data_IF_868290280541
#
_entry.id   IF_868290280541
#
_cell.length_a   1.000
_cell.length_b   1.000
_cell.length_c   1.000
_cell.angle_alpha   90.00
_cell.angle_beta   90.00
_cell.angle_gamma   90.00
#
_symmetry.space_group_name_H-M   'P 1'
#
loop_
_entity.id
_entity.type
_entity.pdbx_description
1 polymer ?
#
# COMPACT_ATOMS: atom_id res chain seq x y z
N UNK A 1 4.81 29.08 14.63
CA UNK A 1 6.31 29.58 13.59
C UNK A 1 6.05 28.55 12.43
N UNK A 2 7.39 28.74 12.07
CA UNK A 2 7.68 27.77 10.91
C UNK A 2 8.83 26.99 11.08
N UNK A 3 8.65 25.23 11.19
CA UNK A 3 9.39 24.55 11.36
C UNK A 3 10.18 23.74 9.95
N UNK A 4 11.13 23.83 10.09
CA UNK A 4 11.71 22.33 8.88
C UNK A 4 12.46 21.04 9.87
N UNK A 5 11.47 19.96 9.79
CA UNK A 5 11.75 19.00 9.99
C UNK A 5 12.24 17.99 9.01
N UNK A 6 13.82 17.06 9.42
CA UNK A 6 14.62 16.39 8.67
C UNK A 6 13.66 14.40 8.97
N UNK A 7 12.97 13.90 8.47
CA UNK A 7 12.50 12.57 8.61
C UNK A 7 13.22 11.52 7.82
N UNK A 8 13.37 10.69 8.87
CA UNK A 8 13.95 9.39 7.84
C UNK A 8 12.78 8.51 7.90
N UNK A 9 12.27 7.59 6.87
CA UNK A 9 11.64 6.55 6.04
C UNK A 9 11.99 5.40 6.17
N UNK A 10 11.47 4.40 6.89
CA UNK A 10 11.75 3.13 6.41
C UNK A 10 11.34 2.69 5.28
N UNK A 11 11.63 2.50 3.95
CA UNK A 11 10.78 2.46 2.85
C UNK A 11 11.21 0.67 2.02
N UNK A 12 10.91 0.44 1.52
CA UNK A 12 11.10 -0.27 0.44
C UNK A 12 11.81 -0.08 -1.20
N UNK A 13 11.35 1.23 -1.52
CA UNK A 13 11.48 1.87 -2.39
C UNK A 13 12.62 3.38 -2.06
N UNK A 14 13.55 3.57 -2.64
CA UNK A 14 14.15 4.67 -3.26
C UNK A 14 14.48 5.53 -4.50
N UNK A 15 14.81 6.42 -4.27
CA UNK A 15 14.58 7.37 -5.98
C UNK A 15 15.48 6.45 -6.68
N UNK A 16 15.16 6.82 -7.78
CA UNK A 16 16.17 6.25 -9.12
C UNK A 16 16.97 6.47 -9.18
N UNK A 17 17.39 8.29 -8.84
CA UNK A 17 18.52 9.10 -9.01
C UNK A 17 18.76 9.30 -7.89
N UNK A 18 20.15 8.35 -7.18
CA UNK A 18 20.64 9.49 -5.63
C UNK A 18 21.20 10.57 -5.47
N UNK A 19 20.99 11.43 -6.49
CA UNK A 19 20.80 13.41 -6.70
C UNK A 19 19.71 13.63 -6.39
N UNK A 20 18.57 12.70 -6.96
CA UNK A 20 17.69 13.78 -7.28
C UNK A 20 16.57 13.82 -6.10
N UNK A 21 15.74 14.77 -5.72
CA UNK A 21 14.96 15.71 -4.83
C UNK A 21 13.61 15.78 -5.67
N UNK A 22 12.34 15.36 -4.76
CA UNK A 22 11.40 15.59 -5.55
C UNK A 22 10.09 16.36 -4.53
N UNK A 23 9.84 17.73 -4.75
CA UNK A 23 8.75 18.54 -3.67
C UNK A 23 7.69 18.13 -4.15
N UNK A 24 6.90 17.63 -2.85
CA UNK A 24 5.73 17.26 -3.05
C UNK A 24 4.81 18.23 -1.84
N UNK A 25 4.01 19.27 -1.92
CA UNK A 25 2.79 20.00 -1.51
C UNK A 25 1.29 18.78 -0.92
N UNK A 26 1.30 18.94 0.12
CA UNK A 26 0.08 19.02 0.88
C UNK A 26 -0.96 19.32 0.29
N UNK A 27 -2.33 19.38 -0.43
CA UNK A 27 -3.27 19.91 -1.03
C UNK A 27 -3.97 20.66 -0.06
N UNK A 28 -3.85 20.48 1.37
CA UNK A 28 -4.47 21.96 2.13
C UNK A 28 -3.19 22.98 2.55
N UNK A 29 -2.25 22.71 2.12
CA UNK A 29 -1.31 23.32 2.91
C UNK A 29 -0.35 23.33 3.67
N UNK A 30 -0.89 22.11 4.95
CA UNK A 30 -0.64 21.82 5.57
C UNK A 30 0.76 21.74 6.04
N UNK A 31 1.66 21.17 4.98
CA UNK A 31 3.10 20.84 4.39
C UNK A 31 3.94 21.46 3.20
N UNK A 32 5.20 21.27 3.16
CA UNK A 32 5.63 21.22 2.05
C UNK A 32 6.76 20.53 2.35
N UNK A 33 6.78 19.04 1.32
CA UNK A 33 7.95 17.80 1.62
C UNK A 33 8.75 18.05 0.53
N UNK A 34 10.14 18.26 0.82
CA UNK A 34 11.20 17.52 0.03
C UNK A 34 11.48 15.79 0.28
N UNK A 35 11.52 15.02 -0.77
CA UNK A 35 11.55 13.48 -0.87
C UNK A 35 13.55 13.79 -1.60
N UNK A 36 13.87 12.86 -0.71
CA UNK A 36 15.25 12.65 -1.23
C UNK A 36 16.28 11.42 -1.03
N UNK A 37 17.08 10.06 -1.71
CA UNK A 37 17.51 9.42 -0.97
C UNK A 37 18.10 9.97 0.21
N UNK A 38 18.45 9.25 1.19
CA UNK A 38 19.23 9.08 2.47
C UNK A 38 20.62 9.08 2.55
N UNK A 39 21.73 10.21 2.56
CA UNK A 39 23.07 9.89 2.02
C UNK A 39 23.71 8.93 2.81
N UNK A 40 23.35 9.17 4.22
CA UNK A 40 24.11 7.77 5.10
C UNK A 40 23.32 6.25 4.68
N UNK A 41 22.29 6.62 4.11
CA UNK A 41 22.00 5.01 3.34
C UNK A 41 23.30 4.09 2.70
N UNK A 42 23.84 4.04 3.44
CA UNK A 42 24.89 2.70 2.97
C UNK A 42 24.47 1.40 1.77
N UNK A 43 25.32 0.71 1.43
CA UNK A 43 24.65 -0.38 0.38
C UNK A 43 23.07 -1.21 1.15
N UNK A 44 23.37 -0.96 2.26
CA UNK A 44 22.40 -2.12 2.91
C UNK A 44 21.33 -1.30 3.67
N UNK A 45 21.17 0.35 3.89
CA UNK A 45 20.87 1.08 4.92
C UNK A 45 19.52 1.18 4.14
N UNK A 46 18.60 1.50 5.32
CA UNK A 46 17.55 0.76 6.08
C UNK A 46 16.92 2.12 6.32
N UNK A 47 16.58 2.81 6.18
CA UNK A 47 15.90 4.36 6.02
C UNK A 47 15.92 4.96 4.57
N UNK A 48 15.55 4.50 3.28
CA UNK A 48 15.76 4.42 1.83
C UNK A 48 15.87 5.67 1.68
N UNK A 49 15.03 6.61 2.07
CA UNK A 49 14.10 7.89 2.25
C UNK A 49 14.55 9.17 2.92
N UNK A 50 14.82 10.39 2.92
CA UNK A 50 14.81 11.55 3.71
C UNK A 50 13.77 12.61 3.19
N UNK A 51 13.21 12.89 4.07
CA UNK A 51 11.91 13.38 4.03
C UNK A 51 12.38 15.12 4.57
N UNK A 52 12.22 15.89 4.11
CA UNK A 52 12.55 17.09 4.29
C UNK A 52 11.45 17.80 4.56
N UNK A 53 10.29 18.43 5.76
CA UNK A 53 9.23 19.10 5.60
C UNK A 53 9.67 20.12 6.28
N UNK A 54 8.39 20.95 5.47
CA UNK A 54 8.37 22.35 6.01
C UNK A 54 6.48 22.63 6.37
N UNK A 55 6.52 23.13 7.75
CA UNK A 55 5.57 23.12 8.39
C UNK A 55 5.49 24.38 9.67
N UNK A 56 3.75 24.69 9.91
CA UNK A 56 3.76 25.33 10.74
C UNK A 56 3.24 24.60 12.33
N UNK A 57 4.29 24.98 13.43
CA UNK A 57 3.97 24.40 14.33
C UNK A 57 3.85 25.41 15.83
N UNK A 58 3.12 25.10 16.88
CA UNK A 58 3.04 25.75 17.71
C UNK A 58 4.24 26.01 18.81
N UNK A 59 5.28 25.25 19.07
CA UNK A 59 5.97 25.46 19.73
C UNK A 59 7.22 23.91 19.58
N UNK A 60 8.33 24.03 19.89
CA UNK A 60 9.55 23.08 19.37
C UNK A 60 9.17 21.30 19.87
N UNK A 61 8.61 21.58 21.58
CA UNK A 61 8.40 20.53 22.10
C UNK A 61 7.83 19.50 21.41
N UNK A 62 6.21 20.08 20.69
CA UNK A 62 5.12 19.50 20.44
C UNK A 62 6.04 19.12 18.60
N UNK A 63 6.88 19.21 18.17
CA UNK A 63 7.18 19.41 16.33
C UNK A 63 7.55 17.62 16.28
N UNK A 64 8.01 16.73 16.80
CA UNK A 64 8.18 15.32 17.18
C UNK A 64 6.83 14.85 16.46
N UNK A 65 5.97 14.94 17.27
CA UNK A 65 4.36 14.44 17.31
C UNK A 65 3.81 15.36 15.82
N UNK A 66 4.03 16.59 16.06
CA UNK A 66 3.17 16.93 14.98
C UNK A 66 3.62 17.01 13.02
N UNK A 67 5.35 16.69 13.24
CA UNK A 67 5.80 16.21 11.91
C UNK A 67 5.36 14.72 11.55
N UNK A 68 4.93 13.77 12.47
CA UNK A 68 5.22 12.50 12.29
C UNK A 68 3.25 12.59 11.82
N UNK A 69 2.64 13.16 12.83
CA UNK A 69 0.96 12.97 12.24
C UNK A 69 0.56 13.99 11.00
N UNK A 70 1.76 14.86 10.16
CA UNK A 70 1.39 15.71 9.06
C UNK A 70 2.01 14.53 8.15
N UNK A 71 3.09 13.98 8.19
CA UNK A 71 3.53 12.98 7.09
C UNK A 71 2.66 11.88 7.16
N UNK A 72 1.75 11.37 7.65
CA UNK A 72 0.69 10.37 7.69
C UNK A 72 0.02 10.32 6.24
N UNK A 73 -0.48 11.16 6.12
CA UNK A 73 -0.92 11.53 4.66
C UNK A 73 0.01 10.90 3.42
N UNK A 74 0.81 11.73 3.21
CA UNK A 74 1.74 11.47 2.14
C UNK A 74 2.49 9.61 2.09
N UNK A 75 2.93 9.25 3.47
CA UNK A 75 3.12 7.98 3.27
C UNK A 75 1.93 7.16 3.00
N UNK A 76 1.07 7.34 2.99
CA UNK A 76 -0.17 6.79 2.92
C UNK A 76 -0.35 6.45 1.21
N UNK A 77 -0.48 7.64 0.99
CA UNK A 77 -0.89 7.95 -0.43
C UNK A 77 0.61 7.18 -1.09
N UNK A 78 1.64 7.43 -0.91
CA UNK A 78 3.12 6.36 -1.24
C UNK A 78 2.36 5.17 -1.47
N UNK A 79 2.74 4.61 -0.41
CA UNK A 79 2.24 3.49 -0.24
C UNK A 79 1.13 2.46 -0.96
N UNK A 80 -0.07 3.67 -1.21
CA UNK A 80 -1.36 3.13 -2.09
C UNK A 80 -0.77 2.90 -3.73
N UNK A 81 -0.16 4.57 -4.11
CA UNK A 81 0.10 4.63 -5.12
C UNK A 81 1.54 3.29 -5.84
N UNK A 82 2.22 2.61 -5.16
CA UNK A 82 3.05 1.98 -5.56
C UNK A 82 3.47 0.58 -5.14
N UNK A 83 2.36 0.23 -4.38
CA UNK A 83 1.92 -1.04 -3.36
C UNK A 83 2.95 -1.26 -2.68
N UNK A 84 3.86 -0.38 -1.98
CA UNK A 84 5.02 -0.62 -1.08
C UNK A 84 5.11 -0.39 0.10
N UNK A 85 6.34 -0.76 1.06
CA UNK A 85 6.31 -0.34 2.53
C UNK A 85 6.52 1.04 2.73
N UNK A 86 6.27 1.89 3.06
CA UNK A 86 6.67 2.93 4.11
C UNK A 86 6.51 2.99 5.78
N UNK A 87 7.33 2.87 6.48
CA UNK A 87 6.89 2.44 7.77
C UNK A 87 8.08 3.51 8.27
N UNK A 88 8.02 3.36 10.04
CA UNK A 88 8.66 3.96 10.85
C UNK A 88 9.47 5.42 10.86
N UNK A 89 8.57 6.30 10.27
CA UNK A 89 9.68 7.28 10.07
C UNK A 89 9.90 8.08 11.56
N UNK A 90 10.95 8.66 11.27
CA UNK A 90 11.59 8.79 12.67
C UNK A 90 12.24 10.51 12.50
N UNK A 91 11.65 11.26 13.13
CA UNK A 91 12.63 12.97 13.14
C UNK A 91 13.58 12.60 13.36
N UNK A 92 14.59 12.77 12.81
CA UNK A 92 16.24 13.26 13.10
C UNK A 92 16.64 14.37 13.68
N UNK A 93 15.88 15.84 13.13
CA UNK A 93 16.45 16.96 13.14
C UNK A 93 14.98 17.70 12.90
N UNK A 94 15.07 18.85 14.00
CA UNK A 94 14.04 20.12 13.44
C UNK A 94 14.67 21.38 13.78
N UNK A 95 14.27 22.42 13.13
CA UNK A 95 14.65 23.88 13.41
C UNK A 95 13.48 24.85 13.41
N UNK A 96 13.81 25.59 13.90
CA UNK A 96 13.32 26.62 13.70
C UNK A 96 13.62 27.76 12.30
N UNK A 97 12.24 27.68 11.47
CA UNK A 97 12.40 27.94 9.83
C UNK A 97 11.92 29.33 9.72
N UNK A 98 11.37 29.94 10.93
CA UNK A 98 10.88 31.42 10.81
C UNK A 98 11.75 32.47 10.27
N UNK A 99 11.69 33.16 9.06
CA UNK A 99 12.25 33.85 8.46
C UNK A 99 12.66 35.15 9.19
N UNK A 100 14.04 35.54 8.44
CA UNK A 100 14.70 36.84 9.65
C UNK A 100 15.47 36.31 11.22
N UNK A 101 15.20 35.01 11.64
CA UNK A 101 15.84 34.56 12.26
C UNK A 101 17.45 34.06 12.28
N UNK A 102 18.26 34.91 13.46
CA UNK A 102 19.69 35.03 13.16
C UNK A 102 20.59 34.03 14.17
N UNK A 103 19.83 33.46 15.31
CA UNK A 103 19.99 31.91 16.05
C UNK A 103 18.63 31.31 15.92
N UNK A 104 19.04 30.06 15.61
CA UNK A 104 17.93 28.88 15.98
C UNK A 104 18.19 27.82 16.48
N UNK A 105 16.98 27.54 16.68
CA UNK A 105 16.88 25.83 18.15
C UNK A 105 16.96 24.97 17.47
N UNK A 106 17.90 23.64 17.42
CA UNK A 106 17.67 23.07 17.28
C UNK A 106 17.59 21.36 17.94
N UNK A 107 16.86 20.65 17.57
CA UNK A 107 16.66 19.43 18.53
C UNK A 107 16.67 17.75 17.67
N UNK A 108 17.67 17.02 18.10
CA UNK A 108 17.71 16.37 17.27
C UNK A 108 17.48 14.49 18.16
N UNK A 109 17.39 13.50 17.19
CA UNK A 109 16.60 12.41 17.72
C UNK A 109 17.44 11.36 17.12
N UNK A 110 17.53 10.18 17.78
CA UNK A 110 18.66 8.59 17.16
C UNK A 110 17.35 7.69 17.10
N UNK A 111 17.50 6.63 16.27
CA UNK A 111 16.83 5.09 16.34
C UNK A 111 17.82 4.52 15.38
N UNK A 112 17.78 3.24 16.06
CA UNK A 112 18.49 1.96 15.18
C UNK A 112 17.21 1.34 14.52
N UNK A 113 17.15 0.95 12.92
CA UNK A 113 16.36 -0.13 12.40
C UNK A 113 15.90 0.62 10.87
N UNK A 114 15.63 -0.96 10.35
CA UNK A 114 16.14 -0.89 8.97
C UNK A 114 15.58 -2.09 7.68
N UNK A 115 15.47 -1.98 6.99
CA UNK A 115 15.23 -2.64 5.46
C UNK A 115 16.25 -2.87 4.16
N UNK A 116 15.78 -3.34 3.20
CA UNK A 116 16.89 -3.38 1.65
C UNK A 116 15.55 -2.87 1.09
N UNK A 117 15.82 -1.84 0.14
CA UNK A 117 14.86 -0.87 -0.77
C UNK A 117 15.70 -1.27 -2.30
N UNK A 118 14.55 -0.88 -3.08
CA UNK A 118 15.03 -0.63 -4.74
C UNK A 118 14.69 0.20 -4.87
N UNK A 119 15.37 0.54 -6.18
CA UNK A 119 15.44 2.02 -7.13
C UNK A 119 14.81 2.34 -7.89
N UNK A 120 13.32 2.49 -7.80
CA UNK A 120 11.94 2.46 -8.07
C UNK A 120 11.57 3.47 -8.23
N UNK A 121 11.32 4.37 -7.32
CA UNK A 121 10.69 5.81 -6.85
C UNK A 121 10.63 6.90 -7.64
N UNK A 122 9.92 7.10 -8.65
CA UNK A 122 10.25 7.97 -9.98
C UNK A 122 9.40 9.05 -9.29
N UNK A 123 9.43 10.22 -9.99
CA UNK A 123 8.84 11.68 -10.16
C UNK A 123 7.59 11.55 -10.22
N UNK A 124 6.79 10.62 -11.19
CA UNK A 124 5.87 10.54 -11.94
C UNK A 124 5.01 9.54 -10.58
N UNK A 125 5.22 8.82 -10.24
CA UNK A 125 4.95 7.94 -8.78
C UNK A 125 4.73 8.98 -7.74
N UNK A 126 5.91 9.91 -7.50
CA UNK A 126 5.75 11.01 -6.54
C UNK A 126 4.56 12.09 -7.01
N UNK A 127 4.20 12.76 -8.34
CA UNK A 127 3.20 13.71 -8.69
C UNK A 127 1.53 13.00 -8.50
N UNK A 128 1.57 11.12 -8.75
CA UNK A 128 0.58 10.79 -9.01
C UNK A 128 0.13 10.61 -7.38
N UNK A 129 1.36 10.48 -6.46
CA UNK A 129 1.45 10.28 -5.09
C UNK A 129 0.29 11.70 -4.29
N UNK A 130 0.86 12.40 -4.93
CA UNK A 130 0.21 14.08 -4.69
C UNK A 130 -0.94 14.18 -4.64
N UNK A 131 -1.42 13.84 -5.97
CA UNK A 131 -2.90 13.77 -6.82
C UNK A 131 -4.01 12.72 -5.46
N UNK A 132 -3.72 11.72 -5.56
CA UNK A 132 -3.75 10.64 -4.40
C UNK A 132 -4.12 11.21 -3.31
N UNK A 133 -3.31 12.19 -2.69
CA UNK A 133 -3.64 12.76 -1.55
C UNK A 133 -4.75 13.87 -1.58
N UNK A 134 -5.06 14.56 -2.56
CA UNK A 134 -5.89 15.54 -3.19
C UNK A 134 -7.03 14.92 -2.99
N UNK A 135 -7.38 13.73 -4.01
CA UNK A 135 -8.63 12.77 -4.22
C UNK A 135 -9.08 12.43 -2.89
N UNK A 136 -8.34 11.29 -1.90
CA UNK A 136 -8.70 10.88 -0.73
C UNK A 136 -8.44 11.79 0.52
N UNK A 137 -8.38 13.24 0.37
CA UNK A 137 -8.61 14.15 1.57
C UNK A 137 -9.75 13.73 2.70
N UNK A 138 -10.73 13.02 2.09
CA UNK A 138 -11.73 12.76 3.00
C UNK A 138 -11.53 11.77 4.56
N UNK A 139 -11.89 11.61 6.20
CA UNK A 139 -11.69 10.75 6.60
C UNK A 139 -12.06 9.27 6.37
N UNK A 140 -12.59 9.15 5.73
CA UNK A 140 -12.92 7.42 5.54
C UNK A 140 -11.54 6.86 4.31
N UNK A 141 -11.58 7.44 3.42
CA UNK A 141 -10.73 7.72 2.74
C UNK A 141 -9.06 7.54 3.51
N UNK A 142 -8.78 8.12 3.97
CA UNK A 142 -7.59 8.41 4.52
C UNK A 142 -7.24 7.39 5.98
N UNK A 143 -8.64 6.66 6.53
CA UNK A 143 -8.37 5.61 7.39
C UNK A 143 -7.77 4.37 6.95
N UNK A 144 -9.47 3.72 5.34
CA UNK A 144 -8.59 2.46 4.66
C UNK A 144 -7.17 3.13 4.52
N UNK A 145 -7.00 4.07 3.43
CA UNK A 145 -4.98 4.19 3.26
C UNK A 145 -4.19 3.99 4.11
N UNK A 146 -4.55 4.15 5.17
CA UNK A 146 -3.55 4.23 6.39
C UNK A 146 -3.54 2.49 7.22
N UNK A 147 -4.80 1.96 7.21
CA UNK A 147 -4.82 0.02 6.87
C UNK A 147 -3.53 -0.09 6.21
N UNK A 148 -4.21 -0.01 4.79
CA UNK A 148 -3.27 -0.51 3.38
C UNK A 148 -2.26 -0.38 4.09
N UNK A 149 -1.72 1.05 4.32
CA UNK A 149 -0.17 1.00 4.41
C UNK A 149 0.06 0.54 5.44
N UNK A 150 -0.92 0.43 7.05
CA UNK A 150 0.20 -0.71 7.88
C UNK A 150 0.35 -2.38 7.42
N UNK A 151 -0.59 -3.12 6.37
CA UNK A 151 -1.08 -4.11 5.99
C UNK A 151 0.60 -3.98 5.14
N UNK A 152 1.14 -3.35 4.00
CA UNK A 152 2.28 -3.06 3.67
C UNK A 152 3.37 -3.03 4.65
N UNK A 153 3.40 -3.07 6.11
CA UNK A 153 4.49 -2.58 6.38
C UNK A 153 4.86 -3.69 7.61
N UNK A 154 3.58 -4.30 8.05
CA UNK A 154 3.54 -5.28 9.00
C UNK A 154 4.49 -6.91 8.92
N UNK A 155 5.19 -6.87 9.45
CA UNK A 155 6.20 -8.11 9.72
C UNK A 155 5.34 -9.18 9.88
N UNK A 156 4.38 -9.29 10.27
CA UNK A 156 4.01 -11.24 10.47
C UNK A 156 2.59 -11.24 9.53
N UNK A 157 2.24 -12.18 8.80
CA UNK A 157 1.02 -12.62 8.00
C UNK A 157 -0.19 -12.34 8.58
N UNK A 158 -0.44 -12.65 9.58
CA UNK A 158 -1.67 -12.60 10.31
C UNK A 158 -1.96 -10.96 10.43
N UNK A 159 -0.98 -10.34 10.72
CA UNK A 159 -1.16 -8.55 11.15
C UNK A 159 -1.37 -8.20 9.93
N UNK A 160 -0.96 -8.54 8.70
CA UNK A 160 -0.87 -8.20 7.33
C UNK A 160 -2.38 -8.41 6.85
N UNK A 161 -2.85 -9.45 7.32
CA UNK A 161 -3.95 -9.88 7.27
C UNK A 161 -5.12 -9.13 7.95
N UNK A 162 -5.11 -8.91 8.88
CA UNK A 162 -5.79 -7.77 9.80
C UNK A 162 -5.67 -6.05 9.24
N UNK A 163 -4.54 -5.81 8.88
CA UNK A 163 -4.52 -4.24 8.46
C UNK A 163 -5.40 -4.41 7.45
N UNK A 164 -5.42 -5.14 6.27
CA UNK A 164 -5.37 -5.46 4.84
C UNK A 164 -7.43 -5.87 4.80
N UNK A 165 -7.80 -6.46 6.07
CA UNK A 165 -9.07 -6.69 6.67
C UNK A 165 -9.86 -5.42 6.86
N UNK A 166 -9.30 -4.61 7.89
CA UNK A 166 -9.53 -3.26 8.28
C UNK A 166 -9.58 -2.44 7.11
N UNK A 167 -8.85 -2.34 6.68
CA UNK A 167 -9.49 -1.64 5.00
C UNK A 167 -10.43 -2.11 4.27
N UNK A 168 -10.19 -3.28 3.98
CA UNK A 168 -11.57 -3.80 3.35
C UNK A 168 -12.83 -3.26 3.99
N UNK A 169 -12.99 -3.90 5.34
CA UNK A 169 -14.47 -3.44 6.26
C UNK A 169 -15.08 -2.24 6.25
N UNK A 170 -13.66 -0.62 6.12
CA UNK A 170 -13.74 0.32 6.22
C UNK A 170 -14.33 0.61 4.37
N UNK A 171 -13.81 0.45 3.47
CA UNK A 171 -14.10 0.87 1.91
C UNK A 171 -15.64 -0.04 2.11
N UNK A 172 -16.30 -1.06 1.89
CA UNK A 172 -17.13 -1.91 1.98
C UNK A 172 -18.36 -1.16 2.43
N UNK A 173 -18.32 -0.69 3.92
CA UNK A 173 -19.06 0.24 4.37
C UNK A 173 -19.60 1.65 3.55
N UNK A 174 -18.25 2.20 3.23
CA UNK A 174 -18.11 3.41 2.41
C UNK A 174 -18.80 3.44 1.59
N UNK A 175 -18.85 2.28 0.35
CA UNK A 175 -19.15 1.98 -0.80
C UNK A 175 -20.50 1.23 -0.41
N UNK A 176 -20.99 0.62 0.03
CA UNK A 176 -22.47 0.26 0.32
C UNK A 176 -23.71 1.29 0.31
N UNK A 177 -24.42 0.67 -0.66
CA UNK A 177 -25.42 1.13 -1.08
C UNK A 177 -26.70 1.57 0.05
N UNK A 178 -26.85 2.29 0.10
CA UNK A 178 -28.21 3.27 0.97
C UNK A 178 -29.50 2.16 0.55
N UNK A 179 -29.75 1.25 -1.02
CA UNK A 179 -30.63 0.89 -0.69
C UNK A 179 -31.09 -0.34 0.42
N UNK A 180 -32.63 -0.60 0.42
CA UNK A 180 -32.78 -1.63 1.10
C UNK A 180 -32.85 -2.79 0.28
N UNK A 181 -32.73 -4.29 0.85
CA UNK A 181 -32.79 -5.40 0.35
C UNK A 181 -33.25 -6.39 1.04
N UNK A 182 -34.26 -7.07 0.19
CA UNK A 182 -35.09 -7.88 0.89
C UNK A 182 -34.04 -9.09 1.39
N UNK A 183 -34.78 -9.71 2.77
CA UNK A 183 -33.42 -11.21 3.48
C UNK A 183 -34.06 -12.11 2.21
N UNK A 184 -32.75 -12.99 2.27
CA UNK A 184 -33.16 -14.12 1.81
C UNK A 184 -33.52 -15.38 2.62
N UNK A 185 -34.35 -16.80 2.14
CA UNK A 185 -34.35 -17.46 3.01
C UNK A 185 -33.18 -18.72 3.17
N UNK A 186 -33.16 -19.16 4.18
CA UNK A 186 -31.81 -19.52 4.48
C UNK A 186 -31.50 -21.30 3.62
N UNK A 187 -32.63 -21.81 3.62
CA UNK A 187 -33.04 -22.97 2.23
C UNK A 187 -32.88 -23.13 0.90
N UNK A 188 -34.05 -21.91 0.50
CA UNK A 188 -34.20 -21.75 -0.84
C UNK A 188 -33.80 -20.30 -1.34
N UNK A 189 -33.27 -19.57 -1.10
CA UNK A 189 -32.60 -18.04 -1.47
C UNK A 189 -33.39 -17.00 -1.74
N UNK A 190 -34.88 -18.01 -1.81
CA UNK A 190 -35.79 -16.67 -2.27
C UNK A 190 -35.80 -15.94 -1.02
N UNK A 191 -36.82 -14.77 -1.84
CA UNK A 191 -36.34 -13.35 -0.55
C UNK A 191 -38.27 -14.30 0.38
N UNK A 192 -37.75 -13.33 1.79
CA UNK A 192 -38.97 -14.21 2.34
C UNK A 192 -39.85 -12.98 2.07
N UNK A 193 -41.01 -13.91 2.47
CA UNK A 193 -42.12 -13.05 1.98
C UNK A 193 -43.16 -13.19 3.52
N UNK A 194 -43.67 -12.17 3.90
CA UNK A 194 -44.76 -12.44 5.27
C UNK A 194 -46.51 -12.44 4.62
N UNK A 195 -47.26 -13.82 4.64
CA UNK A 195 -48.06 -13.71 4.30
C UNK A 195 -49.29 -13.03 4.98
N UNK A 196 -48.94 -12.81 6.31
CA UNK A 196 -49.62 -11.56 7.20
C UNK A 196 -49.89 -10.36 6.71
N UNK A 197 -48.81 -9.55 6.09
CA UNK A 197 -48.83 -8.55 5.83
C UNK A 197 -48.85 -8.29 4.17
N UNK A 198 -48.60 -9.09 3.72
CA UNK A 198 -48.67 -9.42 2.26
C UNK A 198 -47.63 -8.76 1.36
N UNK A 199 -46.42 -8.72 1.93
CA UNK A 199 -45.46 -7.52 1.66
C UNK A 199 -44.07 -8.49 1.95
N UNK A 200 -42.81 -8.25 1.20
CA UNK A 200 -41.56 -8.83 1.69
C UNK A 200 -41.07 -7.56 2.71
N UNK A 201 -40.72 -7.88 3.52
CA UNK A 201 -39.77 -6.64 4.54
C UNK A 201 -38.68 -6.23 3.69
N UNK A 202 -37.77 -5.30 4.31
CA UNK A 202 -36.98 -4.52 3.70
C UNK A 202 -36.08 -3.77 4.47
N UNK A 203 -34.56 -4.68 4.58
CA UNK A 203 -33.37 -4.19 5.24
C UNK A 203 -32.45 -3.55 4.88
N UNK A 204 -31.56 -2.51 5.77
CA UNK A 204 -30.34 -2.36 4.86
C UNK A 204 -29.50 -3.62 4.75
N UNK A 205 -28.79 -3.21 3.65
CA UNK A 205 -27.53 -4.27 3.33
C UNK A 205 -26.65 -4.21 5.10
N UNK A 206 -25.91 -5.44 5.23
CA UNK A 206 -25.39 -6.01 6.16
C UNK A 206 -23.85 -5.94 5.81
N UNK A 207 -22.64 -5.52 6.49
CA UNK A 207 -21.52 -5.16 6.43
C UNK A 207 -20.82 -6.26 5.48
N UNK A 208 -21.14 -7.24 6.01
CA UNK A 208 -20.39 -8.45 4.91
C UNK A 208 -21.70 -9.01 3.64
N UNK A 209 -22.35 -8.30 3.41
CA UNK A 209 -23.29 -8.59 2.14
C UNK A 209 -22.16 -6.84 1.24
N UNK A 210 -21.90 -6.05 1.67
CA UNK A 210 -21.10 -5.34 0.70
C UNK A 210 -19.30 -5.62 0.71
N UNK A 211 -19.19 -6.76 1.95
CA UNK A 211 -17.51 -7.22 1.39
C UNK A 211 -17.63 -7.66 0.59
N UNK A 212 -19.00 -8.97 0.63
CA UNK A 212 -18.99 -9.60 -0.73
C UNK A 212 -19.15 -8.89 -2.08
N UNK A 213 -20.04 -8.06 -2.11
CA UNK A 213 -19.93 -7.07 -3.93
C UNK A 213 -18.75 -6.71 -4.23
N UNK A 214 -18.18 -6.54 -2.82
CA UNK A 214 -16.23 -5.44 -2.97
C UNK A 214 -15.32 -6.84 -3.64
N UNK A 215 -15.71 -7.70 -2.95
CA UNK A 215 -14.90 -9.50 -3.54
C UNK A 215 -15.01 -9.46 -4.94
N UNK A 216 -16.36 -9.67 -5.00
CA UNK A 216 -17.11 -9.88 -6.72
C UNK A 216 -16.99 -9.27 -7.72
N UNK A 217 -16.10 -8.05 -7.32
CA UNK A 217 -15.56 -6.82 -8.05
C UNK A 217 -13.58 -7.63 -8.50
N UNK A 218 -13.09 -8.60 -7.96
CA UNK A 218 -12.14 -9.08 -7.99
C UNK A 218 -11.85 -10.39 -9.00
N UNK A 219 -12.88 -11.06 -7.96
CA UNK A 219 -13.15 -12.18 -8.31
C UNK A 219 -13.60 -12.54 -9.70
N UNK A 220 -13.08 -14.05 -10.54
CA UNK A 220 -13.37 -14.07 -11.67
C UNK A 220 -14.83 -14.81 -12.48
N UNK A 221 -15.07 -15.41 -11.03
CA UNK A 221 -16.56 -15.29 -11.26
C UNK A 221 -17.40 -15.73 -9.54
N UNK A 222 -18.78 -15.76 -9.79
CA UNK A 222 -19.61 -16.19 -8.63
C UNK A 222 -19.20 -17.47 -7.52
N UNK A 223 -18.66 -18.33 -7.95
CA UNK A 223 -18.47 -19.69 -7.52
C UNK A 223 -17.26 -19.09 -6.59
N UNK A 224 -15.96 -18.56 -7.13
CA UNK A 224 -14.96 -18.50 -6.77
C UNK A 224 -15.11 -17.22 -5.41
N UNK A 225 -15.99 -15.91 -5.76
CA UNK A 225 -16.53 -14.99 -4.88
C UNK A 225 -16.98 -15.87 -3.69
N UNK A 226 -17.71 -16.54 -4.00
CA UNK A 226 -18.38 -17.34 -2.50
C UNK A 226 -17.06 -17.88 -1.73
N UNK A 227 -16.51 -18.86 -2.31
CA UNK A 227 -15.13 -19.68 -1.78
C UNK A 227 -14.13 -18.62 -1.09
N UNK A 228 -14.25 -17.53 -2.16
CA UNK A 228 -13.17 -16.35 -1.32
C UNK A 228 -13.81 -15.89 0.32
N UNK A 229 -14.80 -15.14 -0.32
CA UNK A 229 -15.24 -14.75 1.02
C UNK A 229 -16.16 -15.66 2.10
N UNK A 230 -15.45 -16.90 2.08
CA UNK A 230 -15.85 -17.78 3.07
C UNK A 230 -14.86 -18.11 3.37
N UNK A 231 -13.24 -18.34 2.54
CA UNK A 231 -11.75 -18.72 2.87
C UNK A 231 -11.47 -17.34 3.88
N UNK A 232 -11.40 -15.89 3.12
CA UNK A 232 -11.27 -14.73 3.86
C UNK A 232 -11.65 -14.45 5.62
N UNK A 233 -12.87 -14.95 5.62
CA UNK A 233 -13.91 -14.85 6.68
C UNK A 233 -13.51 -15.42 7.89
N UNK A 234 -13.07 -17.23 7.20
CA UNK A 234 -12.65 -18.04 7.82
C UNK A 234 -11.58 -17.93 8.84
N UNK A 235 -10.45 -16.97 8.07
CA UNK A 235 -9.26 -16.34 8.80
C UNK A 235 -9.46 -15.70 9.64
N UNK A 236 -10.16 -14.50 9.22
CA UNK A 236 -10.88 -13.19 10.03
C UNK A 236 -11.26 -13.58 11.56
N UNK A 237 -11.75 -14.58 11.79
CA UNK A 237 -13.37 -15.51 12.47
C UNK A 237 -11.61 -16.04 13.71
N UNK A 238 -10.81 -16.69 12.90
CA UNK A 238 -10.40 -17.64 13.64
C UNK A 238 -9.20 -16.31 14.19
N UNK A 239 -8.48 -15.17 13.56
CA UNK A 239 -7.88 -14.36 14.10
C UNK A 239 -8.25 -13.61 15.69
N UNK A 240 -10.13 -13.75 15.33
CA UNK A 240 -10.55 -13.03 16.71
C UNK A 240 -10.76 -13.64 17.29
N UNK A 241 -10.36 -14.93 17.36
CA UNK A 241 -10.76 -15.62 18.03
C UNK A 241 -9.22 -15.74 19.24
N UNK A 242 -8.19 -15.09 18.81
CA UNK A 242 -7.01 -15.31 18.87
C UNK A 242 -6.25 -16.96 18.65
N UNK A 243 -6.46 -17.22 17.53
CA UNK A 243 -6.29 -18.41 16.91
C UNK A 243 -5.16 -18.04 15.91
N UNK A 244 -3.97 -18.89 15.88
CA UNK A 244 -3.19 -18.36 14.33
C UNK A 244 -4.16 -18.79 12.83
N UNK A 245 -3.69 -18.22 11.99
CA UNK A 245 -4.28 -19.19 10.62
C UNK A 245 -3.17 -20.58 10.38
N UNK A 246 -2.50 -20.81 10.88
CA UNK A 246 -1.99 -22.16 10.88
C UNK A 246 -2.47 -23.26 11.90
N UNK A 247 -3.53 -22.91 12.59
CA UNK A 247 -4.32 -23.71 13.08
C UNK A 247 -5.34 -24.46 12.32
N UNK A 248 -5.57 -23.55 11.13
CA UNK A 248 -6.43 -24.12 9.62
C UNK A 248 -6.47 -24.48 8.39
N UNK A 249 -4.75 -24.08 8.25
CA UNK A 249 -4.17 -24.14 6.91
C UNK A 249 -4.73 -25.47 6.19
N UNK A 250 -4.98 -26.28 6.83
CA UNK A 250 -5.22 -27.91 6.14
C UNK A 250 -6.62 -27.54 5.64
N UNK A 251 -7.36 -26.43 6.28
CA UNK A 251 -9.04 -26.51 5.54
C UNK A 251 -9.25 -25.45 5.04
N UNK A 252 -8.06 -24.67 4.49
CA UNK A 252 -8.02 -23.57 3.95
C UNK A 252 -7.86 -24.00 2.20
N UNK A 253 -8.60 -23.51 0.64
CA UNK A 253 -8.20 -23.34 0.10
C UNK A 253 -6.65 -23.04 -0.84
N UNK A 254 -6.20 -22.44 -0.43
CA UNK A 254 -4.76 -21.30 -0.30
C UNK A 254 -4.45 -21.44 0.53
N UNK A 255 -3.20 -20.64 0.54
CA UNK A 255 -1.93 -20.69 1.64
C UNK A 255 -2.30 -19.16 2.10
N UNK A 256 -1.48 -18.98 3.36
CA UNK A 256 -2.03 -17.95 4.14
C UNK A 256 -1.48 -16.47 3.37
N UNK A 257 0.42 -17.06 3.06
CA UNK A 257 0.43 -15.33 1.69
C UNK A 257 -0.56 -15.24 0.58
N UNK A 258 -1.26 -16.41 -0.11
CA UNK A 258 -2.29 -16.07 -0.95
C UNK A 258 -3.27 -15.41 -0.55
N UNK A 259 -3.67 -15.54 0.58
CA UNK A 259 -4.94 -15.16 1.07
C UNK A 259 -4.63 -13.66 1.47
N UNK A 260 -3.09 -13.52 1.66
CA UNK A 260 -3.17 -11.98 1.87
C UNK A 260 -2.81 -11.24 0.54
N UNK A 261 -2.53 -11.73 -0.11
CA UNK A 261 -1.95 -11.20 -1.42
C UNK A 261 -3.52 -10.89 -1.70
N UNK A 262 -4.64 -11.60 -2.37
CA UNK A 262 -5.53 -11.72 -2.49
C UNK A 262 -6.91 -10.53 -1.69
N UNK A 263 -6.17 -10.25 -0.49
CA UNK A 263 -6.85 -9.37 0.11
C UNK A 263 -6.73 -8.03 0.21
N UNK A 264 -5.02 -8.14 0.10
CA UNK A 264 -4.35 -6.41 -0.50
C UNK A 264 -4.65 -6.04 -1.81
N UNK A 265 -4.88 -6.93 -3.12
CA UNK A 265 -5.17 -6.91 -3.96
C UNK A 265 -7.15 -6.16 -4.14
N UNK A 266 -8.22 -6.75 -3.08
CA UNK A 266 -9.63 -6.41 -2.68
C UNK A 266 -9.26 -5.29 -1.95
N UNK A 267 -8.40 -4.67 -1.12
CA UNK A 267 -8.41 -3.51 -0.09
C UNK A 267 -7.76 -1.92 -1.45
N UNK A 268 -7.04 -2.42 -2.40
CA UNK A 268 -6.49 -1.51 -3.24
C UNK A 268 -7.50 -0.97 -4.40
N UNK A 269 -8.38 -2.26 -4.79
CA UNK A 269 -9.08 -1.47 -5.86
C UNK A 269 -10.56 -1.16 -5.18
N UNK A 270 -10.75 -1.42 -3.67
CA UNK A 270 -11.78 -0.64 -2.91
C UNK A 270 -11.28 0.74 -2.96
N UNK A 271 -10.17 0.57 -2.24
CA UNK A 271 -9.99 2.14 -2.33
C UNK A 271 -9.73 3.23 -3.72
N UNK A 272 -9.31 2.58 -4.55
CA UNK A 272 -9.25 2.97 -5.82
C UNK A 272 -11.14 3.03 -6.44
N UNK A 273 -11.94 2.43 -6.36
CA UNK A 273 -13.14 2.52 -6.54
C UNK A 273 -13.82 3.90 -5.20
N UNK A 274 -13.01 3.90 -4.25
CA UNK A 274 -13.61 5.13 -3.55
C UNK A 274 -12.86 6.52 -4.27
N UNK A 275 -11.60 6.46 -4.75
CA UNK A 275 -11.37 7.76 -5.69
C UNK A 275 -12.46 8.06 -6.46
N UNK A 276 -13.38 7.52 -6.97
CA UNK A 276 -14.44 7.82 -8.24
C UNK A 276 -15.33 8.35 -7.69
N UNK A 277 -15.52 8.23 -6.41
CA UNK A 277 -16.69 8.94 -5.96
C UNK A 277 -16.41 10.49 -5.62
N UNK A 278 -15.02 10.36 -5.13
CA UNK A 278 -14.48 11.91 -5.02
C UNK A 278 -13.84 12.53 -6.08
N UNK A 279 -13.36 13.84 -6.69
CA UNK A 279 -13.61 14.87 -7.44
C UNK A 279 -12.12 14.75 -7.75
N UNK A 280 -11.71 14.30 -8.73
CA UNK A 280 -10.13 14.14 -8.76
C UNK A 280 -10.04 15.70 -9.59
N UNK A 281 -8.96 16.54 -8.75
CA UNK A 281 -8.61 18.10 -9.40
C UNK A 281 -7.52 18.12 -10.91
N UNK A 282 -7.33 16.73 -11.14
CA UNK A 282 -6.71 16.44 -12.74
C UNK A 282 -6.78 15.39 -13.68
N UNK A 283 -8.10 15.28 -13.95
CA UNK A 283 -8.83 14.16 -14.81
C UNK A 283 -8.56 13.84 -16.09
N UNK A 284 -8.09 15.23 -16.59
CA UNK A 284 -6.85 14.60 -17.91
C UNK A 284 -5.51 14.08 -17.51
N UNK A 285 -5.15 14.49 -16.75
CA UNK A 285 -3.84 13.66 -16.61
C UNK A 285 -3.71 12.17 -16.19
N UNK A 286 -3.19 11.55 -16.71
CA UNK A 286 -2.43 9.90 -16.77
C UNK A 286 -2.16 9.72 -14.79
N UNK A 287 -2.74 8.79 -14.27
CA UNK A 287 -1.95 8.59 -12.97
C UNK A 287 -1.07 7.16 -13.57
N UNK A 288 -0.20 7.36 -12.99
CA UNK A 288 0.41 6.42 -12.96
C UNK A 288 0.40 5.72 -11.41
N UNK A 289 0.20 4.38 -11.31
CA UNK A 289 0.36 3.19 -10.35
C UNK A 289 0.86 1.95 -10.20
N UNK A 290 1.29 1.27 -9.05
CA UNK A 290 2.09 0.07 -9.11
C UNK A 290 1.41 -0.98 -8.01
N UNK A 291 0.59 -1.65 -8.72
CA UNK A 291 -0.47 -2.74 -8.12
C UNK A 291 0.94 -4.17 -8.09
N UNK A 292 1.42 -4.26 -6.87
CA UNK A 292 1.74 -5.38 -6.50
C UNK A 292 1.52 -6.35 -6.46
N UNK A 293 1.53 -7.67 -6.84
CA UNK A 293 0.94 -9.27 -6.68
C UNK A 293 1.21 -9.78 -5.50
N UNK A 294 2.61 -9.41 -5.50
CA UNK A 294 2.95 -10.24 -4.17
C UNK A 294 3.31 -8.86 -2.76
N UNK A 295 2.54 -9.12 -1.90
CA UNK A 295 2.99 -7.85 -0.66
C UNK A 295 3.81 -8.46 0.44
N UNK A 296 4.14 -10.13 0.35
CA UNK A 296 4.33 -10.65 1.52
C UNK A 296 5.93 -9.98 1.61
N UNK A 297 5.77 -9.84 2.83
CA UNK A 297 7.26 -9.10 3.73
C UNK A 297 8.00 -10.20 3.96
N UNK A 298 9.07 -10.36 3.12
CA UNK A 298 10.22 -11.93 3.49
C UNK A 298 11.15 -10.55 4.17
N UNK A 299 11.57 -10.83 5.45
CA UNK A 299 12.34 -10.75 6.27
C UNK A 299 13.91 -12.16 6.23
N UNK A 300 15.33 -11.02 5.44
CA UNK A 300 16.56 -11.84 6.01
C UNK A 300 16.76 -11.80 7.17
N UNK A 301 16.74 -12.82 8.05
CA UNK A 301 17.54 -12.78 9.41
C UNK A 301 18.57 -13.54 9.37
N UNK A 302 19.86 -12.94 8.87
CA UNK A 302 21.62 -13.93 9.41
C UNK A 302 21.69 -13.30 10.57
N UNK A 303 21.68 -15.22 11.33
CA UNK A 303 22.39 -14.95 12.58
C UNK A 303 24.08 -15.60 12.24
N UNK A 304 24.81 -14.60 12.50
CA UNK A 304 26.24 -15.13 12.17
C UNK A 304 26.46 -15.35 13.95
N UNK A 305 26.91 -17.16 13.88
CA UNK A 305 27.56 -17.31 14.68
C UNK A 305 28.92 -17.66 14.55
N UNK A 306 29.86 -16.63 14.76
CA UNK A 306 31.61 -17.04 14.98
C UNK A 306 32.45 -17.66 16.17
N UNK A 307 32.72 -19.40 15.79
CA UNK A 307 33.26 -19.48 17.19
C UNK A 307 34.63 -19.62 16.36
N UNK A 308 36.02 -19.20 17.05
CA UNK A 308 37.37 -18.60 16.34
C UNK A 308 38.19 -19.46 17.41
N UNK A 309 39.27 -19.71 17.01
CA UNK A 309 40.75 -20.24 17.95
C UNK A 309 41.09 -19.81 18.19
N UNK A 310 41.80 -18.34 19.26
CA UNK A 310 42.45 -17.58 19.08
C UNK A 310 44.03 -18.25 18.90
N UNK A 311 44.30 -17.54 17.54
CA UNK A 311 45.85 -18.22 17.23
C UNK A 311 46.63 -17.12 17.50
N UNK A 312 47.24 -17.36 18.57
CA UNK A 312 48.17 -16.64 19.43
C UNK A 312 47.49 -16.17 20.53
N UNK A 313 47.91 -15.94 22.07
CA UNK A 313 47.70 -14.91 23.06
C UNK A 313 47.86 -15.98 24.75
N UNK A 314 47.77 -15.62 25.82
CA UNK A 314 47.68 -16.47 26.94
C UNK A 314 46.03 -16.28 27.05
N UNK A 315 45.92 -18.16 27.46
CA UNK A 315 44.53 -18.42 27.36
C UNK A 315 43.46 -17.86 28.70
N UNK A 316 44.17 -17.26 29.37
CA UNK A 316 44.14 -16.89 30.70
C UNK A 316 44.05 -15.29 30.85
N UNK A 317 44.75 -14.63 29.76
CA UNK A 317 44.59 -13.07 29.58
C UNK A 317 44.45 -12.73 28.12
N UNK A 318 43.08 -13.17 27.19
CA UNK A 318 42.93 -13.23 25.85
C UNK A 318 42.93 -11.74 25.58
N UNK A 319 44.27 -11.48 24.60
CA UNK A 319 44.27 -9.99 24.14
C UNK A 319 43.71 -9.89 22.59
N UNK A 320 42.50 -8.89 22.44
CA UNK A 320 41.42 -9.24 21.10
C UNK A 320 42.52 -8.58 20.21
N UNK A 321 43.85 -8.58 19.79
CA UNK A 321 44.99 -7.97 18.92
C UNK A 321 45.23 -9.33 17.84
N UNK A 322 44.84 -10.41 18.97
CA UNK A 322 44.60 -11.96 18.06
C UNK A 322 43.54 -12.33 17.90
N UNK A 323 42.34 -11.25 17.52
CA UNK A 323 40.91 -11.94 17.04
C UNK A 323 40.62 -12.11 15.94
N UNK A 324 40.50 -12.84 14.98
CA UNK A 324 40.86 -13.17 13.46
C UNK A 324 39.60 -11.66 12.79
N UNK A 325 40.04 -11.02 11.69
CA UNK A 325 39.09 -10.89 11.50
C UNK A 325 38.47 -10.88 10.58
N UNK A 326 36.75 -10.74 10.71
CA UNK A 326 35.41 -11.70 10.38
C UNK A 326 35.05 -10.67 9.30
N UNK A 327 35.05 -10.82 8.24
CA UNK A 327 34.49 -10.28 7.31
C UNK A 327 32.92 -11.39 6.83
N UNK A 328 31.72 -10.46 6.90
CA UNK A 328 30.89 -11.45 6.45
C UNK A 328 29.89 -10.56 5.43
N UNK A 329 29.49 -11.19 4.51
CA UNK A 329 29.18 -11.34 2.99
C UNK A 329 27.63 -11.23 2.93
N UNK A 330 26.60 -11.15 2.08
CA UNK A 330 25.61 -11.18 2.38
C UNK A 330 24.95 -11.33 1.02
N UNK A 331 24.74 -12.08 0.51
CA UNK A 331 23.90 -11.93 -1.05
C UNK A 331 22.35 -12.15 -0.88
N UNK A 332 21.43 -11.61 -1.35
CA UNK A 332 20.14 -12.02 -1.52
C UNK A 332 19.66 -11.33 -3.17
N UNK A 333 19.32 -13.26 -3.17
CA UNK A 333 18.89 -13.36 -4.80
C UNK A 333 17.49 -13.01 -5.01
N UNK A 334 16.77 -11.92 -5.61
CA UNK A 334 15.48 -12.57 -6.26
C UNK A 334 14.05 -11.31 -4.97
N UNK A 335 13.54 -10.60 -6.33
CA UNK A 335 12.21 -10.31 -5.66
C UNK A 335 12.06 -9.73 -7.19
N UNK A 336 11.04 -10.53 -8.19
CA UNK A 336 10.66 -10.11 -9.62
C UNK A 336 9.43 -9.21 -9.19
N UNK A 337 9.52 -8.03 -9.75
CA UNK A 337 8.14 -7.61 -9.89
C UNK A 337 7.63 -7.38 -11.31
N UNK A 338 6.46 -7.77 -11.21
CA UNK A 338 5.67 -7.98 -12.98
C UNK A 338 4.78 -6.29 -12.95
N UNK A 339 5.57 -5.91 -13.12
CA UNK A 339 5.24 -4.40 -14.50
C UNK A 339 3.79 -4.95 -15.00
N UNK A 340 2.34 -4.52 -14.82
CA UNK A 340 1.40 -4.29 -15.35
C UNK A 340 1.39 -2.85 -16.04
N UNK A 341 1.62 -2.55 -17.15
CA UNK A 341 1.80 -1.20 -17.52
C UNK A 341 0.00 -0.33 -18.58
N UNK A 342 -1.03 -1.11 -17.52
CA UNK A 342 -2.08 -0.69 -18.02
C UNK A 342 -2.21 0.63 -17.54
N UNK A 343 -1.99 1.27 -19.01
CA UNK A 343 -2.56 2.69 -19.26
C UNK A 343 -4.64 2.49 -19.22
N UNK A 344 -5.01 3.67 -18.00
CA UNK A 344 -6.86 3.50 -17.76
C UNK A 344 -6.72 4.70 -19.17
N UNK A 345 -7.22 3.68 -20.30
CA UNK A 345 -7.70 4.66 -21.38
C UNK A 345 -9.06 4.26 -21.13
N UNK A 346 -9.33 5.33 -20.72
CA UNK A 346 -11.09 6.10 -20.70
C UNK A 346 -11.68 6.67 -22.02
N UNK A 347 -12.02 5.76 -22.84
CA UNK A 347 -13.36 6.29 -24.69
C UNK A 347 -14.16 5.00 -24.52
N UNK A 348 -14.95 4.89 -23.52
CA UNK A 348 -16.38 4.33 -24.19
C UNK A 348 -16.96 5.88 -25.62
N UNK A 349 -16.92 4.90 -26.62
CA UNK A 349 -17.70 5.65 -28.23
C UNK A 349 -17.75 4.05 -28.32
N UNK A 350 -19.13 3.60 -28.61
CA UNK A 350 -20.32 4.55 -29.37
C UNK A 350 -20.66 3.24 -30.85
N UNK A 351 -21.47 2.09 -30.71
CA UNK A 351 -21.87 1.25 -31.94
C UNK A 351 -21.80 1.77 -32.98
N UNK A 352 -20.86 1.51 -34.21
CA UNK A 352 -21.78 1.54 -35.59
C UNK A 352 -21.30 0.09 -36.47
N UNK A 353 -22.07 -0.71 -36.49
CA UNK A 353 -21.65 -1.45 -37.42
C UNK A 353 -21.29 -1.16 -38.60
N UNK A 354 -20.56 -1.96 -39.28
CA UNK A 354 -20.10 -2.09 -41.31
C UNK A 354 -21.51 -3.03 -41.44
N UNK A 355 -22.38 -2.04 -42.73
CA UNK A 355 -23.37 -2.90 -43.23
C UNK A 355 -22.41 -3.86 -44.43
N UNK A 356 -22.86 -5.20 -44.66
CA UNK A 356 -22.53 -6.06 -45.91
C UNK A 356 -23.29 -6.38 -46.83
N UNK A 357 -22.62 -5.22 -48.22
CA UNK A 357 -22.44 -5.05 -49.14
C UNK A 357 -22.03 -5.93 -49.89
N UNK A 358 -22.69 -7.30 -50.87
CA UNK A 358 -22.16 -7.84 -51.71
C UNK A 358 -23.18 -7.06 -52.91
N UNK A 359 -22.92 -6.90 -54.20
CA UNK A 359 -22.42 -8.38 -55.30
C UNK A 359 -21.70 -7.06 -56.09
N UNK A 360 -20.55 -7.45 -56.58
CA UNK A 360 -20.94 -8.35 -58.15
C UNK A 360 -19.06 -8.69 -58.76
N UNK A 361 -19.48 -10.15 -59.02
CA UNK A 361 -18.05 -9.89 -60.69
C UNK A 361 -19.22 -9.98 -61.59
N UNK A 362 -18.66 -9.93 -63.08
CA UNK A 362 -17.76 -10.40 -63.85
C UNK A 362 -17.02 -9.56 -64.74
N UNK A 363 -16.35 -9.76 -65.51
CA UNK A 363 -15.69 -10.46 -66.56
C UNK A 363 -14.33 -9.98 -67.30
N UNK A 364 -14.01 -10.54 -68.25
CA UNK A 364 -12.54 -11.25 -68.21
C UNK A 364 -11.36 -10.48 -68.79
N UNK A 365 -10.17 -11.57 -68.79
CA UNK A 365 -9.22 -11.71 -70.05
C UNK A 365 -8.23 -10.32 -70.52
N UNK A 366 -7.01 -10.18 -70.27
CA UNK A 366 -5.85 -10.06 -71.17
C UNK A 366 -5.03 -10.03 -70.90
N UNK A 367 -4.03 -11.13 -71.19
CA UNK A 367 -2.76 -11.53 -71.34
C UNK A 367 -2.68 -10.61 -72.77
N UNK A 368 -1.08 -10.31 -73.16
CA UNK A 368 -0.05 -11.20 -72.70
C UNK A 368 1.17 -9.70 -72.64
N UNK A 369 2.18 -9.77 -72.48
CA UNK A 369 3.71 -9.42 -72.05
C UNK A 369 4.70 -9.93 -71.36
#
# INVERSE_FOLDING_TARGET
MKVAAQIHVNSSLCLADDGARHTVSEPSGAFVATISNNPDAGPFARRALQVEMVFDAPNLDDVRDLALDKLVPLLNALAFTTGASFSDPVVIQAFDWTPGLTEREARYFSSPQASISTKELSGELLATSERVMAIHADEVSRSAMRWYRLGLGAKDLEEQFSYFWYAVEIVAEALKESGKIAPKCPQCAADLFCPKCNSVPMRRRFGTEAIRDLICSVAPSEADTDELVQTLSKIRNTLQHGRSISSISDRLPCTKEQAVNVLSRIAWRGITRLADQNQDPRPREAMVMIQSDDVINRGLTAGVQVRTQLTGGDPQEPDLRFAPAIEISLVVEGTNYTFDGSKLDDRGKGGAQPERKHPSQPDPGSSPG
#
